data_IF_611986410389
#
_entry.id   IF_611986410389
#
_cell.length_a   1.000
_cell.length_b   1.000
_cell.length_c   1.000
_cell.angle_alpha   90.00
_cell.angle_beta   90.00
_cell.angle_gamma   90.00
#
_symmetry.space_group_name_H-M   'P 1'
#
loop_
_entity.id
_entity.type
_entity.pdbx_description
1 polymer ?
#
# COMPACT_ATOMS: atom_id res chain seq x y z
N UNK A 1 7.01 -18.19 2.69
CA UNK A 1 5.97 -16.78 2.61
C UNK A 1 4.76 -17.53 2.77
N UNK A 2 4.09 -17.94 2.01
CA UNK A 2 2.43 -18.36 2.76
C UNK A 2 2.24 -18.47 4.18
N UNK A 3 3.04 -19.89 4.83
CA UNK A 3 3.01 -20.05 6.10
C UNK A 3 2.88 -18.79 7.05
N UNK A 4 4.06 -17.18 6.66
CA UNK A 4 4.11 -16.59 7.53
C UNK A 4 3.01 -15.49 7.13
N UNK A 5 1.80 -15.69 6.16
CA UNK A 5 0.76 -14.78 5.78
C UNK A 5 -0.22 -15.26 6.85
N UNK A 6 -0.63 -16.85 6.92
CA UNK A 6 -1.31 -17.31 7.29
C UNK A 6 -1.45 -17.24 9.42
N UNK A 7 0.48 -17.42 9.60
CA UNK A 7 0.50 -16.50 11.01
C UNK A 7 -0.15 -15.11 11.39
N UNK A 8 0.66 -14.51 10.23
CA UNK A 8 -0.06 -12.95 10.49
C UNK A 8 -1.72 -13.34 10.61
N UNK A 9 -2.50 -13.99 10.29
CA UNK A 9 -3.94 -13.19 10.01
C UNK A 9 -4.41 -13.90 10.82
N UNK A 10 -3.98 -14.78 11.52
CA UNK A 10 -4.64 -15.61 12.85
C UNK A 10 -4.16 -14.44 14.06
N UNK A 11 -2.84 -13.99 13.81
CA UNK A 11 -2.65 -12.42 15.17
C UNK A 11 -3.23 -11.76 14.96
N UNK A 12 -3.69 -11.69 14.18
CA UNK A 12 -4.84 -10.30 13.28
C UNK A 12 -6.16 -10.45 14.04
N UNK A 13 -6.81 -11.97 13.54
CA UNK A 13 -7.49 -12.02 14.14
C UNK A 13 -7.96 -12.32 15.81
N UNK A 14 -6.89 -12.96 16.36
CA UNK A 14 -7.28 -13.47 17.70
C UNK A 14 -6.11 -12.41 18.85
N UNK A 15 -5.54 -11.57 18.37
CA UNK A 15 -4.41 -10.34 19.04
C UNK A 15 -4.65 -9.67 19.89
N UNK A 16 -4.04 -9.02 20.83
CA UNK A 16 -4.36 -8.14 21.50
C UNK A 16 -2.94 -6.97 20.54
N UNK A 17 -3.14 -5.94 20.51
CA UNK A 17 -2.46 -4.87 20.01
C UNK A 17 -0.95 -5.32 20.35
N UNK A 18 -0.44 -5.84 21.63
CA UNK A 18 1.13 -5.45 21.54
C UNK A 18 1.45 -7.23 21.12
N UNK A 19 0.99 -7.59 21.17
CA UNK A 19 0.91 -9.64 21.10
C UNK A 19 1.16 -9.52 19.12
N UNK A 20 0.29 -8.31 18.71
CA UNK A 20 0.91 -8.20 17.50
C UNK A 20 1.60 -7.53 16.29
N UNK A 21 2.25 -7.10 17.44
CA UNK A 21 3.57 -6.08 17.40
C UNK A 21 4.67 -7.33 17.61
N UNK A 22 4.53 -7.87 18.67
CA UNK A 22 5.93 -9.05 18.98
C UNK A 22 5.81 -9.74 18.21
N UNK A 23 4.31 -10.23 17.54
CA UNK A 23 4.32 -11.31 16.29
C UNK A 23 5.18 -11.09 15.37
N UNK A 24 4.60 -9.88 14.66
CA UNK A 24 5.26 -9.29 13.67
C UNK A 24 6.36 -9.11 13.26
N UNK A 25 6.86 -8.63 14.25
CA UNK A 25 8.42 -8.46 14.59
C UNK A 25 9.29 -9.85 14.41
N UNK A 26 8.82 -11.24 15.14
CA UNK A 26 9.32 -12.17 15.13
C UNK A 26 9.05 -12.89 14.13
N UNK A 27 7.76 -13.14 13.05
CA UNK A 27 7.52 -13.57 11.87
C UNK A 27 8.24 -12.66 10.73
N UNK A 28 8.81 -11.55 10.64
CA UNK A 28 9.46 -10.33 9.66
C UNK A 28 10.97 -11.05 9.76
N UNK A 29 11.46 -11.34 11.24
CA UNK A 29 12.76 -11.78 11.21
C UNK A 29 13.28 -13.28 10.76
N UNK A 30 12.06 -14.18 11.19
CA UNK A 30 12.21 -15.53 10.73
C UNK A 30 12.26 -15.68 9.31
N UNK A 31 11.27 -14.66 8.42
CA UNK A 31 11.07 -14.71 7.09
C UNK A 31 12.43 -14.27 6.14
N UNK A 32 13.12 -13.74 6.85
CA UNK A 32 14.09 -12.76 6.42
C UNK A 32 15.53 -14.19 6.50
N UNK A 33 15.90 -14.19 7.83
CA UNK A 33 16.49 -15.50 7.70
C UNK A 33 16.52 -16.69 6.91
N UNK A 34 15.09 -17.07 6.94
CA UNK A 34 14.79 -18.40 6.15
C UNK A 34 15.21 -18.10 4.72
N UNK A 35 15.21 -16.85 4.42
CA UNK A 35 15.29 -15.88 2.86
C UNK A 35 16.58 -16.24 2.16
N UNK A 36 16.98 -15.55 3.03
CA UNK A 36 18.93 -15.44 2.76
C UNK A 36 19.64 -17.47 2.72
N UNK A 37 19.07 -18.34 3.62
CA UNK A 37 19.00 -19.21 3.06
C UNK A 37 18.69 -20.17 2.57
N UNK A 38 17.46 -19.98 1.94
CA UNK A 38 16.58 -20.47 1.02
C UNK A 38 17.27 -20.22 -0.65
N UNK A 39 17.43 -18.78 -0.90
CA UNK A 39 17.22 -18.19 -2.17
C UNK A 39 18.51 -17.83 -2.52
N UNK A 40 18.88 -17.57 -3.77
CA UNK A 40 20.35 -17.06 -3.93
C UNK A 40 20.19 -15.42 -3.57
N UNK A 41 21.65 -14.87 -2.78
CA UNK A 41 21.78 -14.10 -2.49
C UNK A 41 21.09 -12.53 -3.10
N UNK A 42 21.66 -13.04 -4.44
CA UNK A 42 21.17 -11.46 -5.40
C UNK A 42 19.56 -11.18 -5.42
N UNK A 43 18.69 -12.29 -5.52
CA UNK A 43 17.59 -12.21 -5.44
C UNK A 43 16.33 -11.78 -3.94
N UNK A 44 17.46 -11.90 -2.93
CA UNK A 44 17.01 -12.17 -1.57
C UNK A 44 17.82 -10.62 -0.99
N UNK A 45 18.67 -9.91 -1.42
CA UNK A 45 18.96 -8.48 -1.87
C UNK A 45 18.05 -7.53 -2.19
N UNK A 46 17.29 -8.06 -3.08
CA UNK A 46 16.57 -6.99 -4.26
C UNK A 46 15.15 -6.67 -3.18
N UNK A 47 14.50 -8.22 -2.61
CA UNK A 47 13.48 -8.50 -1.76
C UNK A 47 13.55 -7.73 -0.22
N UNK A 48 14.49 -7.94 0.38
CA UNK A 48 14.82 -7.33 1.56
C UNK A 48 15.12 -5.55 1.31
N UNK A 49 15.37 -5.34 0.21
CA UNK A 49 15.32 -3.80 -0.24
C UNK A 49 13.85 -3.49 -0.46
N UNK A 50 12.76 -4.40 -1.12
CA UNK A 50 11.65 -3.50 -0.96
C UNK A 50 11.02 -3.44 0.14
N UNK A 51 11.02 -4.94 0.99
CA UNK A 51 10.63 -5.13 2.69
C UNK A 51 11.05 -3.73 3.47
N UNK A 52 12.29 -3.36 3.00
CA UNK A 52 12.53 -2.20 3.87
C UNK A 52 11.77 -0.97 3.64
N UNK A 53 11.21 -0.83 2.32
CA UNK A 53 10.78 0.31 1.64
C UNK A 53 9.52 0.28 2.18
N UNK A 54 8.69 -1.04 2.06
CA UNK A 54 7.74 -1.18 2.50
C UNK A 54 7.49 -0.59 4.21
N UNK A 55 8.41 -1.50 4.57
CA UNK A 55 8.63 -0.62 6.40
C UNK A 55 8.37 0.57 6.66
N UNK A 56 9.65 1.32 5.82
CA UNK A 56 9.34 2.77 6.18
C UNK A 56 8.39 3.63 5.34
N UNK A 57 7.08 2.61 4.77
CA UNK A 57 5.73 3.33 4.25
C UNK A 57 4.81 3.65 5.34
N UNK A 58 4.51 5.00 5.24
CA UNK A 58 3.23 4.52 6.33
C UNK A 58 1.95 4.33 5.95
N UNK A 59 1.20 3.47 6.03
CA UNK A 59 0.04 3.69 5.45
C UNK A 59 -0.98 3.85 6.79
N UNK A 60 -1.60 5.28 6.88
CA UNK A 60 -2.94 5.26 7.65
C UNK A 60 -4.24 4.08 6.84
N UNK A 61 -3.80 3.34 7.09
CA UNK A 61 -5.20 2.69 6.46
C UNK A 61 -6.42 2.00 7.93
N UNK A 62 -7.73 2.32 7.03
CA UNK A 62 -8.55 2.65 7.84
C UNK A 62 -9.38 4.16 8.61
N UNK A 63 -8.27 4.84 9.03
CA UNK A 63 -7.95 6.41 8.82
C UNK A 63 -9.27 7.15 7.74
N UNK A 64 -8.40 6.80 6.55
CA UNK A 64 -8.78 7.14 5.53
C UNK A 64 -9.85 6.81 4.87
N UNK A 65 -10.25 5.53 5.47
CA UNK A 65 -11.66 4.94 4.74
C UNK A 65 -12.74 5.19 5.95
N UNK A 66 -12.02 5.45 6.64
CA UNK A 66 -13.36 6.56 7.97
C UNK A 66 -13.44 8.07 7.46
N UNK A 67 -12.21 8.52 6.90
CA UNK A 67 -12.29 9.88 6.44
C UNK A 67 -13.52 9.91 4.99
N UNK A 68 -13.59 9.38 4.47
CA UNK A 68 -13.98 8.96 2.73
C UNK A 68 -15.78 8.59 3.07
N UNK A 69 -16.14 8.16 4.04
CA UNK A 69 -17.50 6.90 4.57
C UNK A 69 -18.05 7.55 5.51
N UNK A 70 -17.39 8.20 6.32
CA UNK A 70 -18.03 8.48 8.09
C UNK A 70 -19.42 8.95 7.45
N UNK A 71 -20.60 8.71 8.10
CA UNK A 71 -21.84 9.64 8.19
C UNK A 71 -22.02 11.11 8.42
N UNK A 72 -22.68 12.14 8.34
CA UNK A 72 -22.53 13.31 8.62
C UNK A 72 -22.83 13.65 10.05
N UNK A 73 -23.42 12.87 10.60
CA UNK A 73 -23.58 12.79 12.25
C UNK A 73 -21.93 13.25 12.93
N UNK A 74 -20.74 12.60 12.11
CA UNK A 74 -19.30 12.05 12.16
C UNK A 74 -18.51 13.20 11.79
N UNK A 75 -18.51 13.48 10.92
CA UNK A 75 -17.78 14.45 9.92
C UNK A 75 -18.81 15.27 8.67
N UNK A 76 -19.23 16.58 9.51
CA UNK A 76 -20.48 17.15 8.72
C UNK A 76 -19.67 17.88 7.37
N UNK A 77 -18.52 17.78 7.01
CA UNK A 77 -18.00 18.83 6.19
C UNK A 77 -17.29 17.46 5.21
N UNK A 78 -17.58 15.97 5.57
CA UNK A 78 -16.97 14.99 4.66
C UNK A 78 -17.40 14.61 3.06
N UNK A 79 -17.01 13.92 2.30
CA UNK A 79 -17.26 13.86 1.34
C UNK A 79 -18.14 12.76 0.44
N UNK A 80 -18.66 12.20 2.49
CA UNK A 80 -19.74 10.69 2.44
C UNK A 80 -19.98 9.79 1.10
N UNK A 81 -18.85 9.38 0.81
CA UNK A 81 -18.71 8.31 -1.03
C UNK A 81 -19.57 6.99 -0.13
N UNK A 82 -20.67 6.22 -0.84
CA UNK A 82 -20.90 5.08 -0.49
C UNK A 82 -20.35 4.40 -0.64
N UNK A 83 -20.20 3.28 0.31
CA UNK A 83 -18.97 2.01 0.08
C UNK A 83 -18.79 1.53 -1.42
N UNK A 84 -20.44 1.03 -2.02
CA UNK A 84 -19.96 0.16 -2.97
C UNK A 84 -19.23 1.92 -4.17
N UNK A 85 -19.42 2.54 -4.08
CA UNK A 85 -19.12 4.06 -4.37
C UNK A 85 -17.52 3.11 -4.73
N UNK A 86 -17.09 3.73 -3.23
CA UNK A 86 -15.61 3.85 -3.18
C UNK A 86 -14.68 2.21 -3.27
N UNK A 87 -15.43 1.02 -3.34
CA UNK A 87 -14.93 -0.26 -3.30
C UNK A 87 -14.92 -0.55 -4.51
N UNK A 88 -16.25 -0.57 -5.83
CA UNK A 88 -15.73 -0.64 -6.88
C UNK A 88 -15.19 0.77 -7.84
N UNK A 89 -15.28 1.74 -7.35
CA UNK A 89 -13.90 2.63 -8.28
C UNK A 89 -12.78 2.44 -7.71
N UNK A 90 -12.26 2.36 -6.49
CA UNK A 90 -10.76 1.63 -6.22
C UNK A 90 -10.65 0.71 -6.79
N UNK A 91 -11.98 -0.58 -7.08
CA UNK A 91 -11.09 -1.95 -7.26
C UNK A 91 -10.89 -1.47 -8.41
N UNK A 92 -11.46 -1.35 -9.91
CA UNK A 92 -11.40 -1.00 -11.14
C UNK A 92 -10.54 -0.12 -11.53
N UNK A 93 -9.79 1.18 -10.70
CA UNK A 93 -8.92 1.80 -11.26
C UNK A 93 -7.71 0.61 -10.59
N UNK A 94 -7.47 -0.08 -9.42
CA UNK A 94 -6.41 -0.56 -9.36
C UNK A 94 -5.90 -1.48 -9.88
N UNK A 95 -7.35 -2.50 -10.20
CA UNK A 95 -7.17 -3.61 -11.29
C UNK A 95 -6.49 -2.54 -12.73
N UNK A 96 -6.87 -1.61 -13.41
CA UNK A 96 -6.41 -1.11 -14.48
C UNK A 96 -4.86 -0.46 -14.21
N UNK A 97 -4.54 0.08 -12.99
CA UNK A 97 -2.96 0.74 -12.98
C UNK A 97 -2.44 -0.64 -12.55
N UNK A 98 -2.63 -1.46 -12.21
CA UNK A 98 -1.97 -2.92 -12.13
C UNK A 98 -2.00 -3.78 -13.35
N UNK A 99 -2.67 -3.82 -13.92
CA UNK A 99 -2.32 -4.66 -15.61
C UNK A 99 -1.37 -3.46 -16.40
N UNK A 100 -1.44 -1.89 -16.02
CA UNK A 100 -0.61 -1.02 -16.95
C UNK A 100 0.84 -1.26 -16.29
N UNK A 101 0.95 -1.46 -14.64
CA UNK A 101 2.08 -1.22 -14.36
C UNK A 101 2.78 -2.61 -14.88
N UNK A 102 1.90 -3.58 -14.97
CA UNK A 102 2.52 -5.16 -15.43
C UNK A 102 3.13 -5.17 -16.64
N UNK A 103 2.17 -4.52 -17.68
CA UNK A 103 2.97 -4.14 -18.93
C UNK A 103 4.22 -3.41 -19.03
N UNK A 104 3.98 -2.05 -18.44
CA UNK A 104 5.19 -1.72 -18.69
C UNK A 104 6.40 -2.24 -17.23
N UNK A 105 5.91 -3.13 -16.84
CA UNK A 105 7.04 -3.47 -16.10
C UNK A 105 7.76 -5.11 -17.32
N UNK A 106 6.85 -5.61 -18.12
CA UNK A 106 7.42 -6.75 -19.32
C UNK A 106 7.76 -6.10 -19.73
N UNK A 107 7.26 -5.01 -20.28
CA UNK A 107 8.11 -4.56 -21.96
C UNK A 107 9.32 -3.55 -21.44
N UNK A 108 9.33 -2.37 -20.87
CA UNK A 108 10.33 -1.23 -20.41
C UNK A 108 11.34 -1.49 -19.33
N UNK A 109 10.74 -2.16 -18.37
CA UNK A 109 11.73 -2.19 -17.19
C UNK A 109 12.46 -3.84 -17.27
N UNK A 110 11.93 -4.87 -17.98
CA UNK A 110 12.77 -5.87 -18.09
C UNK A 110 14.35 -5.50 -18.59
N UNK A 111 14.46 -4.44 -19.78
CA UNK A 111 15.25 -4.22 -20.17
C UNK A 111 16.32 -3.64 -19.68
N UNK A 112 16.13 -2.64 -18.52
CA UNK A 112 16.44 -1.83 -17.66
C UNK A 112 17.07 -2.14 -16.40
N UNK A 113 17.61 -1.47 -15.95
CA UNK A 113 18.70 -2.11 -14.94
C UNK A 113 17.88 -1.61 -13.40
N UNK A 114 18.11 -2.73 -12.55
CA UNK A 114 17.31 -2.99 -10.94
C UNK A 114 17.14 -1.46 -10.31
N UNK A 115 18.32 -0.94 -10.43
CA UNK A 115 18.28 0.05 -9.63
C UNK A 115 17.63 1.53 -10.04
N UNK A 116 17.14 1.54 -11.68
CA UNK A 116 16.47 2.58 -12.56
C UNK A 116 15.16 1.94 -11.98
N UNK A 117 14.90 0.89 -12.44
CA UNK A 117 13.16 0.42 -12.33
C UNK A 117 13.33 0.60 -10.82
N UNK A 118 14.05 0.47 -9.47
CA UNK A 118 13.30 0.45 -8.56
C UNK A 118 13.13 2.12 -8.08
N UNK A 119 14.65 2.90 -8.89
CA UNK A 119 13.80 4.29 -8.67
C UNK A 119 12.52 4.93 -8.99
N UNK A 120 12.42 4.86 -10.46
CA UNK A 120 11.29 4.54 -10.84
C UNK A 120 9.76 4.28 -10.36
N UNK A 121 9.70 3.40 -9.67
CA UNK A 121 8.93 2.67 -8.62
C UNK A 121 8.46 3.66 -7.36
N UNK A 122 9.61 4.02 -6.96
CA UNK A 122 9.69 4.76 -5.85
C UNK A 122 9.06 5.93 -6.22
N UNK A 123 9.89 6.95 -7.35
CA UNK A 123 8.76 7.94 -7.43
C UNK A 123 7.35 8.17 -7.72
N UNK A 124 7.05 6.98 -8.45
CA UNK A 124 5.79 7.00 -8.61
C UNK A 124 4.83 6.62 -7.50
N UNK A 125 5.38 5.94 -6.75
CA UNK A 125 4.71 5.37 -4.94
C UNK A 125 4.69 7.14 -4.44
N UNK A 126 5.83 7.71 -4.36
CA UNK A 126 5.73 9.33 -3.83
C UNK A 126 4.97 9.96 -4.24
N UNK A 127 4.36 9.91 -5.44
CA UNK A 127 3.67 10.89 -6.40
C UNK A 127 2.59 10.48 -6.11
N UNK A 128 1.94 9.22 -6.09
CA UNK A 128 0.85 8.51 -5.56
C UNK A 128 0.43 9.19 -4.24
N UNK A 129 1.26 8.93 -3.24
CA UNK A 129 1.12 9.16 -1.63
C UNK A 129 1.15 11.17 -1.74
N UNK A 130 1.32 11.62 -2.79
CA UNK A 130 1.06 13.25 -2.79
C UNK A 130 -0.67 13.33 -3.15
N UNK A 131 -0.79 12.60 -4.30
CA UNK A 131 -2.77 12.52 -4.52
C UNK A 131 -3.01 12.72 -2.71
N UNK A 132 -2.79 11.56 -2.12
CA UNK A 132 -3.89 10.96 -1.14
C UNK A 132 -3.73 12.56 -0.02
N UNK A 133 -2.34 13.20 0.13
CA UNK A 133 -2.18 13.97 1.04
C UNK A 133 -2.77 15.29 0.13
N UNK A 134 -3.24 15.50 -1.09
CA UNK A 134 -3.81 16.17 -1.64
C UNK A 134 -5.60 16.27 -1.19
N UNK A 135 -6.05 15.60 -0.96
CA UNK A 135 -7.32 14.78 -0.95
C UNK A 135 -7.79 15.22 0.57
N UNK A 136 -6.59 14.75 1.48
CA UNK A 136 -6.97 15.10 2.81
C UNK A 136 -6.77 16.26 3.40
N UNK A 137 -5.87 16.74 2.53
CA UNK A 137 -5.98 18.76 3.29
C UNK A 137 -7.12 19.56 2.05
N UNK A 138 -7.81 18.89 1.21
CA UNK A 138 -9.02 19.14 0.57
C UNK A 138 -8.56 20.52 -0.24
N UNK A 139 -7.06 20.21 -0.54
CA UNK A 139 -7.22 20.96 -1.56
C UNK A 139 -7.70 21.00 -3.13
N UNK A 140 -8.57 19.79 -3.02
CA UNK A 140 -8.66 20.13 -4.51
C UNK A 140 -10.33 20.30 -4.21
N UNK A 141 -11.09 21.07 -3.31
CA UNK A 141 -11.96 21.97 -3.21
C UNK A 141 -11.39 23.57 -3.75
N UNK A 142 -10.51 23.94 -2.78
CA UNK A 142 -9.57 25.19 -3.37
C UNK A 142 -9.68 25.49 -4.81
N UNK A 143 -9.60 23.97 -5.41
CA UNK A 143 -9.45 24.15 -6.81
C UNK A 143 -11.04 23.84 -7.63
N UNK A 144 -11.50 24.09 -6.63
CA UNK A 144 -13.04 23.59 -7.60
C UNK A 144 -13.31 22.47 -8.12
N UNK A 145 -12.57 21.08 -8.22
CA UNK A 145 -12.96 19.90 -8.35
C UNK A 145 -13.88 19.32 -7.15
N UNK A 146 -14.97 18.69 -7.88
CA UNK A 146 -16.16 18.37 -6.75
C UNK A 146 -15.70 17.01 -6.05
N UNK A 147 -15.30 16.51 -4.69
CA UNK A 147 -14.64 14.80 -4.23
C UNK A 147 -15.10 13.82 -4.87
N UNK A 148 -16.24 14.03 -5.43
CA UNK A 148 -16.38 12.60 -6.50
C UNK A 148 -16.06 11.74 -8.04
N UNK A 149 -15.12 13.28 -8.31
CA UNK A 149 -14.33 13.32 -9.58
C UNK A 149 -12.53 12.89 -9.17
N UNK A 150 -12.33 12.75 -8.26
CA UNK A 150 -10.51 12.76 -7.95
C UNK A 150 -10.70 11.04 -7.68
#
# INVERSE_FOLDING_TARGET
MTAGVIARTMLNVMGTTQQLLYGCVGISLILCVTGFLCIPMTIMEANFFGWCQLVSYILISGGTDNFYMSDAECLPDGPYFTQTFYNTVGAVIGNVAGLFGVYMFARVFSKQSYRVTLICTILVQVLASVFDIIIVERWNLYIGIPDHAM
#
